data_IF_028694803833
#
_entry.id   IF_028694803833
#
_cell.length_a   1.000
_cell.length_b   1.000
_cell.length_c   1.000
_cell.angle_alpha   90.00
_cell.angle_beta   90.00
_cell.angle_gamma   90.00
#
_symmetry.space_group_name_H-M   'P 1'
#
loop_
_entity.id
_entity.type
_entity.pdbx_description
1 polymer ?
#
# COMPACT_ATOMS: atom_id res chain seq x y z
N UNK A 1 -3.95 22.62 6.68
CA UNK A 1 -3.67 21.37 5.59
C UNK A 1 -5.07 19.99 5.98
N UNK A 2 -5.42 20.23 4.97
CA UNK A 2 -6.92 19.09 5.48
C UNK A 2 -6.93 18.72 3.59
N UNK A 3 -6.58 16.81 3.35
CA UNK A 3 -6.80 15.88 2.55
C UNK A 3 -8.18 15.29 2.56
N UNK A 4 -8.27 15.21 2.18
CA UNK A 4 -9.83 13.96 1.78
C UNK A 4 -9.67 13.17 0.73
N UNK A 5 -10.02 11.86 1.12
CA UNK A 5 -10.40 10.62 -0.25
C UNK A 5 -11.76 10.50 0.31
N UNK A 6 -12.13 9.07 -0.48
CA UNK A 6 -13.71 8.98 -0.49
C UNK A 6 -14.48 8.61 1.00
N UNK A 7 -13.43 8.28 2.32
CA UNK A 7 -14.19 7.69 3.38
C UNK A 7 -13.15 8.45 4.38
N UNK A 8 -11.64 8.64 4.14
CA UNK A 8 -10.88 8.96 4.75
C UNK A 8 -10.39 10.97 4.81
N UNK A 9 -10.11 11.03 6.07
CA UNK A 9 -9.89 12.62 6.26
C UNK A 9 -8.70 12.60 7.03
N UNK A 10 -7.54 13.14 6.66
CA UNK A 10 -6.33 13.71 7.01
C UNK A 10 -6.35 14.94 7.60
N UNK A 11 -6.31 15.37 8.66
CA UNK A 11 -6.16 17.16 9.25
C UNK A 11 -4.54 17.27 9.54
N UNK A 12 -3.81 18.13 9.38
CA UNK A 12 -2.49 18.62 9.75
C UNK A 12 -2.37 19.93 9.67
N UNK A 13 -1.60 20.82 11.22
CA UNK A 13 -1.87 22.23 11.35
C UNK A 13 -0.44 21.84 12.36
N UNK A 14 0.05 23.31 12.03
CA UNK A 14 0.97 23.69 13.33
C UNK A 14 0.26 23.82 14.71
N UNK A 15 -0.94 24.11 14.99
CA UNK A 15 -2.06 24.35 16.16
C UNK A 15 -2.79 22.96 16.48
N UNK A 16 -2.43 22.41 17.38
CA UNK A 16 -3.85 21.62 17.86
C UNK A 16 -5.37 22.18 18.27
N UNK A 17 -5.06 23.77 18.68
CA UNK A 17 -6.29 24.60 18.79
C UNK A 17 -7.17 24.48 17.42
N UNK A 18 -6.39 24.80 16.50
CA UNK A 18 -6.77 24.76 14.91
C UNK A 18 -7.35 23.53 14.65
N UNK A 19 -6.97 22.30 15.23
CA UNK A 19 -7.83 20.75 14.31
C UNK A 19 -8.79 20.69 15.28
N UNK A 20 -8.38 20.67 16.84
CA UNK A 20 -9.49 20.85 17.93
C UNK A 20 -11.06 21.26 17.22
N UNK A 21 -10.71 22.41 17.03
CA UNK A 21 -11.92 23.37 16.35
C UNK A 21 -12.67 23.21 15.35
N UNK A 22 -11.72 22.63 14.54
CA UNK A 22 -11.79 22.00 12.96
C UNK A 22 -12.78 20.76 12.99
N UNK A 23 -12.46 19.83 13.58
CA UNK A 23 -13.21 17.98 14.25
C UNK A 23 -14.22 18.73 14.96
N UNK A 24 -14.37 19.25 15.83
CA UNK A 24 -15.40 20.07 16.78
C UNK A 24 -16.97 20.56 16.02
N UNK A 25 -16.38 20.92 14.65
CA UNK A 25 -17.25 21.73 13.59
C UNK A 25 -17.94 20.52 13.01
N UNK A 26 -17.16 19.50 12.57
CA UNK A 26 -17.54 18.70 11.70
C UNK A 26 -18.24 17.62 12.37
N UNK A 27 -18.05 17.72 13.38
CA UNK A 27 -19.13 16.37 14.11
C UNK A 27 -20.15 16.67 14.37
N UNK A 28 -20.42 18.16 14.38
CA UNK A 28 -21.75 19.02 14.26
C UNK A 28 -22.77 18.32 12.81
N UNK A 29 -22.34 18.27 12.00
CA UNK A 29 -22.84 18.06 10.89
C UNK A 29 -22.70 16.52 10.02
N UNK A 30 -21.36 15.69 10.87
CA UNK A 30 -21.26 14.42 9.94
C UNK A 30 -20.69 13.30 11.28
N UNK A 31 -21.60 12.62 11.27
CA UNK A 31 -21.26 11.08 12.03
C UNK A 31 -19.65 10.64 11.70
N UNK A 32 -18.91 12.18 12.18
CA UNK A 32 -17.07 10.95 12.05
C UNK A 32 -16.26 10.43 13.31
N UNK A 33 -15.56 9.56 13.10
CA UNK A 33 -14.80 8.92 13.95
C UNK A 33 -13.32 9.44 14.00
N UNK A 34 -12.67 9.59 15.48
CA UNK A 34 -11.56 10.38 15.10
C UNK A 34 -10.43 9.21 15.81
N UNK A 35 -9.64 8.72 14.71
CA UNK A 35 -8.56 7.52 14.96
C UNK A 35 -7.34 7.68 15.39
N UNK A 36 -7.20 9.20 16.06
CA UNK A 36 -5.91 9.38 16.68
C UNK A 36 -5.12 10.07 15.51
N UNK A 37 -3.86 9.53 15.53
CA UNK A 37 -2.60 10.06 15.17
C UNK A 37 -2.22 9.21 13.33
N UNK A 38 -1.95 9.56 12.59
CA UNK A 38 -2.08 8.92 11.54
C UNK A 38 -0.91 7.90 11.54
N UNK A 39 -1.24 7.16 11.15
CA UNK A 39 -1.19 5.24 11.16
C UNK A 39 -0.96 4.57 9.76
N UNK A 40 -1.79 4.55 9.01
CA UNK A 40 -2.27 4.04 8.02
C UNK A 40 -2.99 5.62 7.19
N UNK A 41 -2.95 5.30 6.09
CA UNK A 41 -2.95 6.06 5.42
C UNK A 41 -3.04 5.42 3.41
N UNK A 42 -4.19 4.93 2.91
CA UNK A 42 -4.22 4.54 1.50
C UNK A 42 -3.60 3.33 1.25
N UNK A 43 -3.21 2.48 2.37
CA UNK A 43 -2.86 1.08 2.27
C UNK A 43 -1.64 1.65 2.46
N UNK A 44 -0.78 2.48 2.84
CA UNK A 44 0.49 3.04 3.69
C UNK A 44 0.52 3.00 4.86
N UNK A 45 1.60 1.94 5.36
CA UNK A 45 2.07 2.90 6.75
C UNK A 45 2.72 4.30 7.41
N UNK A 46 2.30 4.68 7.95
CA UNK A 46 3.05 6.20 8.27
C UNK A 46 3.25 5.88 9.95
N UNK A 47 4.38 6.19 10.21
CA UNK A 47 5.32 6.65 11.14
C UNK A 47 5.82 7.58 11.19
N UNK A 48 5.49 8.67 12.40
CA UNK A 48 5.78 9.82 12.89
C UNK A 48 6.52 9.60 13.92
N UNK A 49 7.99 9.98 13.94
CA UNK A 49 8.76 10.23 15.53
C UNK A 49 8.92 11.60 15.80
N UNK A 50 8.16 11.74 16.52
CA UNK A 50 8.18 13.00 17.00
C UNK A 50 9.64 13.85 17.31
N UNK A 51 10.45 13.08 17.96
CA UNK A 51 11.33 13.32 18.67
C UNK A 51 12.94 13.61 17.78
N UNK A 52 12.90 12.25 16.78
CA UNK A 52 13.43 12.80 15.76
C UNK A 52 12.84 13.86 14.61
N UNK A 53 11.80 14.26 14.70
CA UNK A 53 11.00 15.20 13.53
C UNK A 53 11.23 14.44 12.41
N UNK A 54 10.67 13.38 12.06
CA UNK A 54 10.77 12.29 11.01
C UNK A 54 9.56 11.69 10.61
N UNK A 55 9.29 12.13 9.25
CA UNK A 55 7.91 11.20 8.72
C UNK A 55 8.37 10.02 7.98
N UNK A 56 8.27 8.72 8.00
CA UNK A 56 8.55 7.16 7.16
C UNK A 56 7.41 7.01 6.66
N UNK A 57 6.97 6.64 5.10
CA UNK A 57 5.89 6.35 4.50
C UNK A 57 6.29 4.56 4.08
N UNK A 58 5.94 3.49 4.09
CA UNK A 58 6.26 2.49 3.49
C UNK A 58 4.95 1.82 3.05
N UNK A 59 5.24 0.56 2.22
CA UNK A 59 4.61 -0.50 1.27
C UNK A 59 4.24 -1.55 2.02
N UNK A 60 5.09 -1.88 3.38
CA UNK A 60 5.49 -3.32 3.59
C UNK A 60 4.27 -4.34 3.58
N UNK A 61 3.04 -4.23 4.37
CA UNK A 61 2.35 -4.41 4.38
C UNK A 61 1.68 -4.99 3.07
N UNK A 62 1.73 -4.31 2.19
CA UNK A 62 1.20 -4.52 0.43
C UNK A 62 2.30 -5.37 -0.12
N UNK A 63 3.57 -4.98 -0.08
CA UNK A 63 4.38 -6.05 -0.76
C UNK A 63 4.47 -7.34 0.19
N UNK A 64 4.05 -7.55 1.21
CA UNK A 64 3.99 -8.72 1.79
C UNK A 64 2.72 -9.53 1.49
N UNK A 65 1.68 -8.80 1.60
CA UNK A 65 0.08 -9.52 0.78
C UNK A 65 0.84 -9.86 -0.91
N UNK A 66 1.35 -9.18 -1.66
CA UNK A 66 1.18 -10.00 -2.27
C UNK A 66 2.31 -10.79 -3.06
N UNK A 67 3.13 -11.25 -1.64
CA UNK A 67 4.46 -12.14 -1.79
C UNK A 67 3.54 -13.33 -1.50
N UNK A 68 2.55 -13.05 -0.22
CA UNK A 68 1.52 -14.10 0.01
C UNK A 68 0.91 -14.75 -0.91
N UNK A 69 0.29 -13.60 -2.01
CA UNK A 69 -0.92 -14.00 -3.18
C UNK A 69 -0.28 -14.81 -3.79
N UNK A 70 0.81 -14.83 -4.31
CA UNK A 70 1.64 -15.24 -5.11
C UNK A 70 2.52 -16.35 -4.98
N UNK A 71 2.31 -16.74 -3.79
CA UNK A 71 3.53 -18.08 -2.63
C UNK A 71 4.56 -17.76 -2.90
N UNK A 72 4.80 -16.53 -2.62
CA UNK A 72 6.61 -15.97 -2.96
C UNK A 72 6.87 -15.71 -1.32
N UNK A 73 6.24 -15.96 -0.65
CA UNK A 73 6.64 -15.85 1.01
C UNK A 73 8.03 -16.59 1.55
N UNK A 74 8.20 -17.71 0.97
CA UNK A 74 9.38 -18.05 0.87
C UNK A 74 10.65 -18.18 0.04
N UNK A 75 10.38 -17.19 -1.10
CA UNK A 75 11.27 -17.04 -2.17
C UNK A 75 12.44 -16.34 -1.93
N UNK A 76 13.54 -17.24 -2.40
CA UNK A 76 14.72 -16.64 -2.40
C UNK A 76 14.92 -15.29 -2.95
N UNK A 77 15.71 -14.02 -2.61
CA UNK A 77 15.28 -13.00 -3.16
C UNK A 77 16.31 -12.75 -4.33
N UNK A 78 15.80 -12.20 -5.55
CA UNK A 78 16.77 -11.85 -6.48
C UNK A 78 17.14 -10.15 -7.37
N UNK A 79 18.14 -9.58 -6.75
CA UNK A 79 18.27 -8.34 -7.65
C UNK A 79 17.75 -7.27 -8.43
N UNK A 80 17.93 -8.94 -9.43
CA UNK A 80 17.50 -8.16 -11.37
C UNK A 80 16.19 -8.55 -11.15
N UNK A 81 15.16 -7.71 -11.62
CA UNK A 81 13.75 -8.03 -12.01
C UNK A 81 13.98 -8.96 -12.93
N UNK A 82 14.72 -8.90 -13.85
CA UNK A 82 14.92 -10.35 -15.21
C UNK A 82 16.47 -10.71 -15.43
N UNK A 83 16.70 -12.07 -16.18
CA UNK A 83 18.09 -12.08 -16.42
C UNK A 83 18.69 -11.52 -17.73
N UNK A 84 19.78 -10.58 -17.91
CA UNK A 84 20.14 -10.46 -18.87
C UNK A 84 20.10 -11.30 -20.31
N UNK A 85 19.91 -10.98 -21.16
CA UNK A 85 19.54 -11.94 -22.47
C UNK A 85 18.15 -12.56 -22.46
N UNK A 86 17.58 -12.46 -21.66
CA UNK A 86 16.09 -12.71 -21.90
C UNK A 86 15.09 -12.18 -22.39
N UNK A 87 14.53 -11.80 -23.45
CA UNK A 87 13.84 -11.25 -24.86
C UNK A 87 12.64 -12.10 -24.29
N UNK A 88 11.81 -11.47 -24.29
CA UNK A 88 10.55 -11.47 -24.17
C UNK A 88 9.69 -11.70 -25.47
N UNK A 89 8.63 -12.86 -25.81
CA UNK A 89 8.31 -12.66 -27.78
C UNK A 89 6.90 -12.97 -27.00
N UNK A 90 6.13 -13.10 -28.17
CA UNK A 90 4.42 -12.96 -28.36
C UNK A 90 4.77 -14.95 -28.83
N UNK A 91 6.00 -15.19 -29.00
CA UNK A 91 6.23 -16.24 -29.71
C UNK A 91 6.47 -17.70 -28.52
N UNK A 92 6.26 -17.14 -27.03
CA UNK A 92 6.67 -17.85 -26.10
C UNK A 92 5.20 -18.28 -25.24
N UNK A 93 4.14 -18.28 -25.98
CA UNK A 93 3.04 -19.07 -25.06
C UNK A 93 3.79 -20.51 -24.65
N UNK A 94 2.52 -21.13 -23.77
CA UNK A 94 2.81 -22.37 -22.77
C UNK A 94 2.82 -23.55 -23.86
N UNK A 95 3.96 -23.77 -24.92
CA UNK A 95 3.28 -25.22 -25.63
C UNK A 95 3.19 -26.55 -25.43
N UNK A 96 3.32 -26.79 -24.09
CA UNK A 96 2.73 -28.07 -23.06
C UNK A 96 2.06 -27.83 -22.29
N UNK A 97 1.16 -29.25 -21.76
CA UNK A 97 -0.53 -29.17 -21.24
C UNK A 97 0.58 -28.75 -19.74
N UNK A 98 1.65 -29.11 -19.63
CA UNK A 98 2.31 -29.21 -18.34
C UNK A 98 2.59 -27.50 -17.88
N UNK A 99 3.12 -26.91 -19.05
CA UNK A 99 3.20 -24.93 -18.75
C UNK A 99 2.05 -24.53 -18.55
N UNK A 100 0.64 -24.98 -19.56
CA UNK A 100 -0.51 -24.64 -19.60
C UNK A 100 -0.53 -24.54 -17.75
N UNK A 101 -0.35 -25.46 -16.94
CA UNK A 101 -1.07 -25.85 -15.70
C UNK A 101 -0.45 -25.40 -14.51
N UNK A 102 0.75 -24.96 -15.13
CA UNK A 102 1.94 -24.28 -14.19
C UNK A 102 1.88 -22.83 -14.73
N UNK A 103 1.24 -22.13 -15.47
CA UNK A 103 0.77 -21.19 -15.46
C UNK A 103 -0.68 -20.60 -15.00
N UNK A 104 -1.34 -21.37 -15.15
CA UNK A 104 -3.23 -21.32 -14.58
C UNK A 104 -2.70 -21.14 -12.75
N UNK A 105 -1.93 -20.97 -12.37
CA UNK A 105 -1.25 -21.13 -10.63
C UNK A 105 -1.33 -19.79 -10.72
N UNK A 106 -1.38 -18.99 -11.36
CA UNK A 106 -0.52 -17.23 -11.48
C UNK A 106 -1.93 -17.10 -11.82
N UNK A 107 -2.81 -15.96 -10.91
CA UNK A 107 -3.46 -15.51 -10.70
C UNK A 107 -3.49 -14.36 -12.00
N UNK A 108 -3.53 -14.43 -13.22
CA UNK A 108 -3.72 -13.13 -14.27
C UNK A 108 -5.32 -12.63 -14.47
N UNK A 109 -5.09 -11.88 -12.96
CA UNK A 109 -6.87 -11.46 -13.14
C UNK A 109 -6.25 -9.81 -13.07
N UNK A 110 -6.78 -8.89 -13.86
CA UNK A 110 -6.96 -7.35 -13.26
C UNK A 110 -8.08 -7.20 -13.36
#
# INVERSE_FOLDING_TARGET
>A
MIIVTTDDMVITSNSDHIVTRFKNKIKKVYKITNLGDLCWFLGMEIKHDHAACTISINQCAYIKGMAMKFGLTNAKPVYVPMFPGKTLSRDQPPSTPAETKERSKFPMGI
#
